data_IF_598783578610
#
_entry.id   IF_598783578610
#
_cell.length_a   1.000
_cell.length_b   1.000
_cell.length_c   1.000
_cell.angle_alpha   90.00
_cell.angle_beta   90.00
_cell.angle_gamma   90.00
#
_symmetry.space_group_name_H-M   'P 1'
#
loop_
_entity.id
_entity.type
_entity.pdbx_description
1 polymer ?
#
# COMPACT_ATOMS: atom_id res chain seq x y z
N UNK A 1 -1.08 -5.43 -13.61
CA UNK A 1 -1.78 -4.31 -12.59
C UNK A 1 -3.42 -4.92 -12.09
N UNK A 2 -3.48 -4.90 -10.63
CA UNK A 2 -4.55 -4.63 -10.00
C UNK A 2 -4.77 -3.33 -9.10
N UNK A 3 -6.02 -2.67 -9.55
CA UNK A 3 -6.34 -1.10 -9.29
C UNK A 3 -7.98 -1.60 -9.38
N UNK A 4 -8.56 -1.50 -7.76
CA UNK A 4 -9.73 -1.92 -7.29
C UNK A 4 -10.25 -3.06 -7.91
N UNK A 5 -9.38 -4.17 -7.75
CA UNK A 5 -9.86 -5.17 -8.36
C UNK A 5 -10.32 -6.00 -7.35
N UNK A 6 -11.70 -6.11 -7.10
CA UNK A 6 -12.76 -6.98 -5.70
C UNK A 6 -12.89 -7.89 -6.57
N UNK A 7 -12.06 -9.05 -6.64
CA UNK A 7 -12.48 -10.12 -6.48
C UNK A 7 -10.89 -11.05 -6.73
N UNK A 8 -11.11 -12.30 -6.10
CA UNK A 8 -10.08 -13.14 -5.35
C UNK A 8 -9.97 -13.95 -6.55
N UNK A 9 -8.37 -13.51 -7.31
CA UNK A 9 -7.82 -14.79 -7.84
C UNK A 9 -7.47 -15.57 -7.66
N UNK A 10 -7.64 -17.12 -8.73
CA UNK A 10 -7.44 -18.58 -8.48
C UNK A 10 -5.97 -18.85 -8.34
N UNK A 11 -5.89 -19.45 -7.59
CA UNK A 11 -4.59 -19.92 -7.18
C UNK A 11 -3.50 -19.86 -7.98
N UNK A 12 -3.95 -20.89 -9.24
CA UNK A 12 -3.02 -20.80 -10.95
C UNK A 12 -2.97 -19.76 -11.49
N UNK A 13 -4.33 -18.45 -11.06
CA UNK A 13 -3.83 -17.64 -11.92
C UNK A 13 -2.60 -16.41 -11.05
N UNK A 14 -2.35 -16.74 -9.77
CA UNK A 14 -1.54 -16.05 -9.10
C UNK A 14 -0.22 -16.46 -9.34
N UNK A 15 -0.03 -17.88 -9.35
CA UNK A 15 1.46 -18.74 -9.43
C UNK A 15 1.88 -18.56 -10.73
N UNK A 16 1.09 -18.26 -11.90
CA UNK A 16 1.25 -18.32 -13.25
C UNK A 16 2.25 -16.67 -13.06
N UNK A 17 2.02 -15.87 -12.76
CA UNK A 17 2.19 -14.46 -12.48
C UNK A 17 2.92 -13.92 -11.29
N UNK A 18 3.23 -15.24 -10.90
CA UNK A 18 4.28 -14.75 -9.24
C UNK A 18 5.52 -13.62 -9.68
N UNK A 19 5.46 -12.85 -8.78
CA UNK A 19 6.22 -11.68 -8.88
C UNK A 19 6.07 -10.82 -10.23
N UNK A 20 4.71 -11.14 -10.87
CA UNK A 20 4.84 -9.64 -11.68
C UNK A 20 3.72 -8.94 -11.83
N UNK A 21 2.58 -9.66 -11.12
CA UNK A 21 1.46 -8.75 -10.62
C UNK A 21 1.45 -8.14 -8.90
N UNK A 22 1.41 -6.71 -9.25
CA UNK A 22 0.86 -5.36 -8.36
C UNK A 22 0.18 -5.07 -8.18
N UNK A 23 -0.78 -4.76 -6.53
CA UNK A 23 -2.18 -4.24 -6.54
C UNK A 23 -1.56 -3.24 -5.59
N UNK A 24 -2.65 -2.12 -5.32
CA UNK A 24 -2.83 -1.29 -4.79
C UNK A 24 -3.76 -1.51 -3.31
N UNK A 25 -3.42 -1.51 -2.06
CA UNK A 25 -4.70 -1.47 -1.00
C UNK A 25 -4.50 -0.14 -0.15
N UNK A 26 -5.75 0.25 -0.08
CA UNK A 26 -5.75 1.39 1.00
C UNK A 26 -5.71 1.17 2.09
N UNK A 27 -4.87 0.90 2.88
CA UNK A 27 -4.11 1.10 3.97
C UNK A 27 -2.79 0.93 4.27
N UNK A 28 -2.00 0.87 5.45
CA UNK A 28 -0.47 0.62 5.93
C UNK A 28 -0.66 -0.90 6.03
N UNK A 29 -0.33 -1.97 5.17
CA UNK A 29 -0.44 -3.25 5.58
C UNK A 29 0.31 -3.56 6.37
N UNK A 30 1.03 -4.31 7.65
CA UNK A 30 -0.35 -5.62 7.68
C UNK A 30 -1.85 -4.78 8.26
N UNK A 31 -1.49 -3.88 8.43
CA UNK A 31 -3.12 -3.30 9.58
C UNK A 31 -4.02 -3.08 8.31
N UNK A 32 -5.37 -3.13 8.63
CA UNK A 32 -6.23 -3.04 8.04
C UNK A 32 -6.74 -4.50 6.33
N UNK A 33 -6.29 -5.41 6.40
CA UNK A 33 -6.49 -6.58 5.72
C UNK A 33 -7.97 -6.23 4.64
N UNK A 34 -7.95 -6.28 3.76
CA UNK A 34 -9.27 -6.73 3.30
C UNK A 34 -10.33 -5.12 2.84
N UNK A 35 -11.98 -4.95 3.44
CA UNK A 35 -12.32 -4.32 2.84
C UNK A 35 -12.60 -3.43 4.45
N UNK A 36 -13.43 -1.89 3.66
CA UNK A 36 -13.59 -1.22 5.14
C UNK A 36 -12.80 -0.41 5.77
N UNK A 37 -11.49 -0.33 5.39
CA UNK A 37 -10.48 0.05 5.83
C UNK A 37 -10.45 1.77 6.54
N UNK A 38 -10.60 2.49 5.18
CA UNK A 38 -10.76 3.66 5.78
C UNK A 38 -11.69 4.27 7.26
N UNK A 39 -13.25 2.96 7.32
CA UNK A 39 -13.98 3.18 8.40
C UNK A 39 -13.36 2.59 9.60
N UNK A 40 -12.82 1.50 9.22
CA UNK A 40 -12.03 0.64 9.80
C UNK A 40 -10.96 1.52 11.26
N UNK A 41 -9.72 2.17 10.09
CA UNK A 41 -9.34 3.16 10.33
C UNK A 41 -9.93 4.18 11.66
N UNK A 42 -10.48 5.08 10.85
CA UNK A 42 -11.79 6.25 12.24
C UNK A 42 -12.27 5.44 13.41
N UNK A 43 -12.80 4.10 13.32
CA UNK A 43 -13.60 3.55 14.29
C UNK A 43 -12.42 3.41 15.30
N UNK A 44 -10.73 2.73 15.06
CA UNK A 44 -9.99 2.37 15.75
C UNK A 44 -9.08 3.27 16.52
N UNK A 45 -9.29 4.71 15.97
CA UNK A 45 -8.72 6.30 16.42
C UNK A 45 -7.40 6.15 16.00
N UNK A 46 -6.97 5.19 14.41
CA UNK A 46 -5.63 5.34 14.42
C UNK A 46 -5.04 7.26 14.36
N UNK A 47 -4.08 7.64 14.52
CA UNK A 47 -3.50 8.96 14.27
C UNK A 47 -3.02 9.13 12.64
N UNK A 48 -2.08 7.55 12.35
CA UNK A 48 -2.18 7.21 10.57
C UNK A 48 -2.43 6.48 10.05
N UNK A 49 -3.13 6.64 9.13
CA UNK A 49 -3.19 5.45 7.78
C UNK A 49 -2.83 6.03 6.75
N UNK A 50 -2.81 5.03 5.50
CA UNK A 50 -2.60 5.53 4.14
C UNK A 50 -2.71 4.03 3.13
N UNK A 51 -1.47 3.78 2.14
CA UNK A 51 -2.04 2.89 1.50
C UNK A 51 -0.55 2.23 0.95
N UNK A 52 -1.00 0.86 0.51
CA UNK A 52 0.48 0.15 0.35
C UNK A 52 0.15 -0.22 -1.32
N UNK A 53 1.61 -0.32 -1.70
CA UNK A 53 1.46 -0.89 -2.93
C UNK A 53 2.05 -2.28 -2.66
N UNK A 54 1.87 -3.63 -3.00
CA UNK A 54 2.59 -5.03 -3.47
C UNK A 54 2.55 -5.59 -3.58
N UNK A 55 3.54 -7.05 -4.03
CA UNK A 55 3.11 -7.71 -5.08
C UNK A 55 2.24 -8.91 -4.37
N UNK A 56 1.30 -9.66 -5.88
CA UNK A 56 0.30 -10.45 -5.24
C UNK A 56 0.70 -11.37 -4.90
N UNK A 57 0.50 -11.96 -3.87
CA UNK A 57 0.36 -13.58 -3.28
C UNK A 57 -0.92 -14.48 -3.34
N UNK A 58 -1.16 -15.61 -2.97
CA UNK A 58 -2.33 -16.29 -2.99
C UNK A 58 -2.80 -16.30 -1.56
N UNK A 59 -2.09 -16.02 -0.40
CA UNK A 59 -2.39 -15.19 0.47
C UNK A 59 -3.08 -13.80 0.42
N UNK A 60 -4.41 -13.12 0.41
CA UNK A 60 -4.91 -11.75 0.09
C UNK A 60 -3.78 -10.80 0.84
N UNK A 61 -3.84 -9.88 0.34
CA UNK A 61 -2.93 -8.46 1.08
C UNK A 61 -1.75 -8.70 1.77
N UNK A 62 -1.20 -10.31 1.68
CA UNK A 62 0.12 -10.57 2.55
C UNK A 62 1.17 -10.29 1.99
N UNK A 63 1.60 -10.36 0.37
CA UNK A 63 2.47 -10.18 -0.30
C UNK A 63 3.55 -9.06 -0.32
N UNK A 64 4.45 -9.31 -0.88
CA UNK A 64 5.59 -8.47 -0.52
C UNK A 64 5.49 -7.04 -0.91
N UNK A 65 5.66 -5.88 0.27
CA UNK A 65 5.35 -4.91 -0.04
C UNK A 65 7.04 -3.97 -0.76
N UNK A 66 6.00 -3.22 -1.70
CA UNK A 66 6.93 -2.59 -2.57
C UNK A 66 7.41 -1.20 -2.27
N UNK A 67 5.97 -0.36 -2.03
CA UNK A 67 6.26 1.24 -1.54
C UNK A 67 4.75 1.12 -0.52
N UNK A 68 4.67 2.11 0.42
CA UNK A 68 4.08 2.65 1.36
C UNK A 68 3.87 4.53 1.30
N UNK A 69 2.65 4.97 1.48
CA UNK A 69 2.46 6.41 1.60
C UNK A 69 1.58 6.22 2.72
N UNK A 70 1.91 7.43 4.03
CA UNK A 70 1.30 7.59 5.15
C UNK A 70 0.77 8.60 5.20
N UNK A 71 -0.61 9.00 5.54
CA UNK A 71 -1.18 10.10 5.68
C UNK A 71 -1.67 10.27 6.87
N UNK A 72 -1.63 11.61 7.94
CA UNK A 72 -2.69 11.44 8.60
C UNK A 72 -4.10 11.40 8.65
N UNK A 73 -4.55 10.98 9.98
CA UNK A 73 -6.09 11.09 10.45
C UNK A 73 -6.34 11.93 11.25
N UNK A 74 -7.19 12.95 10.81
CA UNK A 74 -7.33 14.15 11.73
C UNK A 74 -8.84 14.01 12.44
N UNK A 75 -8.69 14.96 13.88
CA UNK A 75 -10.27 14.47 14.56
C UNK A 75 -11.46 14.48 14.18
N UNK A 76 -11.65 15.85 13.04
CA UNK A 76 -12.76 15.72 11.77
C UNK A 76 -13.04 15.52 11.25
N UNK A 77 -12.21 14.01 10.60
CA UNK A 77 -12.85 12.95 9.66
C UNK A 77 -13.40 12.35 9.22
N UNK A 78 -14.38 12.56 8.58
CA UNK A 78 -14.85 10.97 8.13
C UNK A 78 -14.91 10.27 6.90
N UNK A 79 -15.13 9.26 6.55
CA UNK A 79 -14.76 7.79 5.64
C UNK A 79 -13.72 8.82 4.65
N UNK A 80 -15.15 9.63 4.12
CA UNK A 80 -15.01 10.70 2.61
C UNK A 80 -13.66 11.11 2.45
N UNK A 81 -13.15 12.30 3.91
CA UNK A 81 -12.74 12.94 3.67
C UNK A 81 -10.84 11.77 3.64
N UNK A 82 -11.02 10.84 4.78
CA UNK A 82 -9.59 10.05 4.93
C UNK A 82 -9.43 9.43 3.55
N UNK A 83 -10.42 8.96 2.89
CA UNK A 83 -10.61 8.17 1.47
C UNK A 83 -9.47 9.30 0.49
N UNK A 84 -10.43 10.35 0.16
CA UNK A 84 -9.98 11.13 -0.51
C UNK A 84 -8.11 11.57 -0.26
N UNK A 85 -7.90 11.78 1.07
CA UNK A 85 -6.77 11.40 1.43
C UNK A 85 -5.72 10.95 1.41
N UNK A 86 -6.07 9.27 1.00
CA UNK A 86 -5.47 8.00 0.82
C UNK A 86 -5.06 7.77 -0.60
N UNK A 87 -6.68 8.51 -1.58
CA UNK A 87 -6.61 8.07 -3.13
C UNK A 87 -5.13 8.89 -3.90
N UNK A 88 -5.12 10.32 -3.12
CA UNK A 88 -4.64 11.12 -3.65
C UNK A 88 -2.51 10.46 -3.47
N UNK A 89 -2.53 9.69 -2.71
CA UNK A 89 -1.23 9.01 -2.49
C UNK A 89 -1.55 7.84 -3.27
N UNK A 90 -2.59 7.06 -3.46
CA UNK A 90 -2.00 6.35 -4.14
C UNK A 90 -1.97 6.62 -6.08
N UNK A 91 -2.82 7.67 -6.17
CA UNK A 91 -2.11 8.26 -7.50
C UNK A 91 -0.75 8.14 -7.90
N UNK A 92 0.39 8.24 -6.67
CA UNK A 92 1.82 9.15 -6.49
C UNK A 92 2.45 7.52 -6.69
N UNK A 93 1.70 6.73 -5.64
CA UNK A 93 2.61 5.49 -5.24
C UNK A 93 2.77 4.20 -6.19
N UNK A 94 1.40 4.23 -7.02
CA UNK A 94 0.95 3.08 -7.48
C UNK A 94 2.04 3.21 -9.28
N UNK A 95 1.66 4.01 -10.05
CA UNK A 95 2.85 4.41 -11.08
C UNK A 95 4.02 4.60 -10.48
N UNK A 96 4.87 5.13 -9.58
CA UNK A 96 6.38 4.79 -9.47
C UNK A 96 6.16 3.48 -8.59
N UNK A 97 5.64 2.87 -8.38
CA UNK A 97 6.02 1.38 -8.15
C UNK A 97 5.87 0.62 -9.42
N UNK A 98 5.23 0.97 -10.39
CA UNK A 98 5.23 -0.04 -11.77
C UNK A 98 7.09 0.71 -12.96
N UNK A 99 6.54 2.32 -12.49
CA UNK A 99 7.92 2.65 -12.97
C UNK A 99 9.04 1.75 -12.59
N UNK A 100 9.30 1.40 -11.30
CA UNK A 100 10.50 0.99 -10.50
C UNK A 100 10.53 -0.55 -11.28
N UNK A 101 9.59 -1.73 -11.04
CA UNK A 101 9.13 -2.31 -11.56
C UNK A 101 9.67 -2.72 -13.52
N UNK A 102 9.36 -1.54 -14.22
CA UNK A 102 9.59 -1.85 -15.53
C UNK A 102 11.23 -1.02 -15.50
N UNK A 103 11.68 -0.32 -14.74
CA UNK A 103 12.77 -0.36 -14.97
C UNK A 103 14.08 -0.84 -14.62
N UNK A 104 13.53 -2.42 -14.05
CA UNK A 104 14.00 -3.65 -13.77
C UNK A 104 14.74 -3.15 -12.19
N UNK A 105 14.31 -1.89 -11.05
CA UNK A 105 15.24 -1.66 -10.31
C UNK A 105 14.46 -2.44 -8.95
N UNK A 106 13.72 -3.45 -8.71
CA UNK A 106 13.15 -3.95 -7.66
C UNK A 106 13.26 -5.93 -7.61
N UNK A 107 14.07 -5.85 -6.67
CA UNK A 107 14.14 -7.63 -6.46
C UNK A 107 13.70 -8.19 -5.48
N UNK A 108 13.16 -9.16 -5.65
CA UNK A 108 12.38 -10.45 -4.25
C UNK A 108 13.31 -10.64 -3.86
N UNK A 109 13.60 -10.44 -2.42
CA UNK A 109 14.78 -11.31 -1.78
C UNK A 109 13.90 -12.36 -0.11
N UNK A 110 13.65 -13.17 -0.55
CA UNK A 110 12.54 -13.93 0.02
C UNK A 110 10.67 -13.39 -0.31
N UNK A 111 10.46 -12.53 1.29
CA UNK A 111 9.32 -12.14 1.15
C UNK A 111 9.52 -10.27 1.34
N UNK A 112 11.00 -9.57 1.17
CA UNK A 112 11.11 -8.54 0.95
C UNK A 112 11.27 -7.88 -0.43
N UNK A 113 10.95 -6.76 -0.62
CA UNK A 113 11.26 -5.72 -1.96
C UNK A 113 12.46 -5.05 -1.66
N UNK A 114 13.72 -5.48 -2.60
CA UNK A 114 15.16 -4.47 -2.40
C UNK A 114 14.31 -3.92 -3.69
N UNK A 115 14.50 -2.31 -3.26
CA UNK A 115 14.37 -1.11 -4.62
C UNK A 115 16.02 -0.73 -4.57
N UNK A 116 16.57 -0.80 -6.16
CA UNK A 116 17.66 -0.41 -6.58
C UNK A 116 17.94 1.34 -6.17
N UNK A 117 17.66 1.82 -5.11
CA UNK A 117 18.07 3.54 -5.34
C UNK A 117 18.72 3.86 -3.66
N UNK A 118 19.33 4.93 -3.41
CA UNK A 118 19.63 5.09 -2.39
C UNK A 118 18.08 5.35 -1.56
N UNK A 119 18.10 5.18 -0.24
CA UNK A 119 17.07 5.33 0.61
C UNK A 119 17.62 6.50 1.69
N UNK A 120 16.54 7.22 2.03
CA UNK A 120 16.73 7.97 3.34
C UNK A 120 16.03 7.49 4.14
N UNK A 121 16.42 7.70 5.49
CA UNK A 121 16.55 7.61 6.53
C UNK A 121 15.84 9.09 7.63
N UNK A 122 15.74 9.80 7.13
CA UNK A 122 15.55 11.17 7.73
C UNK A 122 14.02 11.51 8.00
N UNK A 123 12.76 10.23 6.61
CA UNK A 123 11.79 10.68 6.41
C UNK A 123 10.90 9.78 7.57
N UNK A 124 10.93 10.20 9.22
CA UNK A 124 10.09 9.88 9.90
C UNK A 124 8.26 10.92 9.41
N UNK A 125 7.50 10.02 9.46
CA UNK A 125 6.22 11.09 9.17
C UNK A 125 5.39 10.77 10.93
N UNK A 126 5.59 11.98 11.00
CA UNK A 126 4.12 11.90 12.75
C UNK A 126 3.39 12.81 12.76
N UNK A 127 2.36 12.05 13.24
CA UNK A 127 0.95 12.46 13.32
C UNK A 127 0.36 12.39 14.83
N UNK A 128 -0.14 13.40 15.53
CA UNK A 128 0.17 15.25 15.17
C UNK A 128 1.16 15.25 14.90
N UNK A 129 1.72 16.26 14.47
CA UNK A 129 2.90 16.99 13.93
C UNK A 129 3.40 17.59 15.08
N UNK A 130 4.75 17.63 16.12
CA UNK A 130 5.32 18.30 16.91
C UNK A 130 5.57 19.71 16.20
N UNK A 131 4.92 20.50 17.14
CA UNK A 131 5.34 21.98 17.08
C UNK A 131 6.57 22.39 17.59
#
# INVERSE_FOLDING_TARGET
>A
MLAGFMRILSEGFVRHYEGRLMNIHPSLLPSFPGLHTHQRALEEGVRIHGCTVHFVTPTLDHGPVIIQAAVPVLDGDDEGALSARVLRQEHLIYPQAVRWFAEGRLTLDGARVRLSAELDDRAAFISPLLR
#
